data_IF_243067826566
#
_entry.id   IF_243067826566
#
_cell.length_a   1.000
_cell.length_b   1.000
_cell.length_c   1.000
_cell.angle_alpha   90.00
_cell.angle_beta   90.00
_cell.angle_gamma   90.00
#
_symmetry.space_group_name_H-M   'P 1'
#
loop_
_entity.id
_entity.type
_entity.pdbx_description
1 polymer ?
#
# COMPACT_ATOMS: atom_id res chain seq x y z
N UNK A 1 -0.79 6.94 7.90
CA UNK A 1 -0.77 6.08 6.88
C UNK A 1 0.23 4.63 7.08
N UNK A 2 1.27 4.70 7.76
CA UNK A 2 2.28 4.11 8.10
C UNK A 2 1.52 3.22 9.23
N UNK A 3 1.19 4.44 10.82
CA UNK A 3 0.76 3.58 11.53
C UNK A 3 -0.36 2.33 11.27
N UNK A 4 -1.21 2.41 10.37
CA UNK A 4 -2.10 1.33 10.18
C UNK A 4 -1.29 0.21 9.43
N UNK A 5 -0.20 0.47 8.72
CA UNK A 5 0.83 -1.08 8.52
C UNK A 5 2.08 -0.95 9.33
N UNK A 6 2.49 -0.15 10.45
CA UNK A 6 3.22 -0.47 11.32
C UNK A 6 3.13 -2.04 11.94
N UNK A 7 2.51 -2.54 12.76
CA UNK A 7 2.41 -3.95 13.20
C UNK A 7 2.81 -5.10 11.97
N UNK A 8 1.72 -5.04 10.87
CA UNK A 8 2.73 -5.89 9.82
C UNK A 8 3.70 -5.68 9.39
N UNK A 9 4.21 -4.57 9.48
CA UNK A 9 5.70 -4.17 8.77
C UNK A 9 6.69 -4.93 10.06
N UNK A 10 6.39 -4.37 11.28
CA UNK A 10 7.21 -5.34 12.70
C UNK A 10 7.15 -6.96 12.56
N UNK A 11 6.21 -7.08 11.72
CA UNK A 11 6.40 -9.06 11.42
C UNK A 11 6.73 -9.30 10.86
N UNK A 12 7.20 -8.36 9.50
CA UNK A 12 7.37 -8.82 8.19
C UNK A 12 9.05 -8.66 8.77
N UNK A 13 9.53 -7.60 8.96
CA UNK A 13 10.80 -7.22 9.30
C UNK A 13 11.18 -8.39 10.18
N UNK A 14 10.57 -8.57 11.48
CA UNK A 14 11.15 -9.84 12.22
C UNK A 14 11.11 -11.54 11.69
N UNK A 15 10.60 -11.72 10.10
CA UNK A 15 10.44 -12.77 9.81
C UNK A 15 11.38 -12.33 8.23
N UNK A 16 11.21 -11.25 8.15
CA UNK A 16 12.39 -11.76 6.39
C UNK A 16 13.62 -10.79 6.50
N UNK A 17 13.45 -10.00 7.61
CA UNK A 17 14.68 -8.86 7.48
C UNK A 17 14.33 -7.48 6.90
N UNK A 18 14.97 -6.39 7.47
CA UNK A 18 14.44 -4.96 6.80
C UNK A 18 14.10 -5.03 5.68
N UNK A 19 15.12 -5.43 4.62
CA UNK A 19 14.50 -5.43 3.14
C UNK A 19 13.27 -5.56 2.78
N UNK A 20 13.65 -7.32 2.82
CA UNK A 20 11.76 -7.80 2.19
C UNK A 20 10.56 -7.39 3.13
N UNK A 21 11.08 -7.79 4.23
CA UNK A 21 9.77 -6.74 5.22
C UNK A 21 9.43 -5.37 4.87
N UNK A 22 10.17 -4.65 4.46
CA UNK A 22 10.02 -3.20 3.98
C UNK A 22 9.29 -3.72 2.43
N UNK A 23 9.93 -4.34 1.86
CA UNK A 23 8.92 -4.47 0.31
C UNK A 23 7.73 -5.52 0.68
N UNK A 24 7.64 -5.88 1.54
CA UNK A 24 6.39 -6.92 1.98
C UNK A 24 5.27 -6.10 2.37
N UNK A 25 6.01 -4.99 3.51
CA UNK A 25 4.72 -4.07 3.32
C UNK A 25 4.01 -3.55 2.23
N UNK A 26 4.96 -2.72 1.62
CA UNK A 26 4.88 -1.82 0.77
C UNK A 26 3.61 -2.35 -0.71
N UNK A 27 4.07 -3.99 -0.79
CA UNK A 27 3.36 -4.87 -1.48
C UNK A 27 1.74 -4.92 -1.14
N UNK A 28 1.56 -5.00 0.33
CA UNK A 28 0.59 -5.01 1.17
C UNK A 28 -0.52 -3.21 0.84
N UNK A 29 0.30 -2.57 1.04
CA UNK A 29 -0.19 -1.07 0.90
C UNK A 29 -0.85 -1.07 -0.02
N UNK A 30 0.06 -1.45 -1.42
CA UNK A 30 -0.12 -1.22 -2.48
C UNK A 30 -1.35 -2.15 -3.43
N UNK A 31 -1.44 -2.82 -2.72
CA UNK A 31 -2.58 -3.97 -3.22
C UNK A 31 -3.64 -3.58 -2.30
N UNK A 32 -3.93 -2.87 -1.46
CA UNK A 32 -4.93 -1.75 -0.69
C UNK A 32 -5.23 -0.94 -1.70
N UNK A 33 -4.31 -0.61 -2.29
CA UNK A 33 -4.88 0.68 -2.96
C UNK A 33 -5.04 0.38 -4.34
N UNK A 34 -4.84 -0.76 -4.73
CA UNK A 34 -5.46 -1.59 -6.04
C UNK A 34 -6.69 -2.06 -5.87
N UNK A 35 -7.14 -2.48 -4.75
CA UNK A 35 -8.69 -3.21 -4.41
C UNK A 35 -9.36 -1.51 -4.10
N UNK A 36 -9.02 -0.18 -3.90
CA UNK A 36 -9.78 0.79 -3.99
C UNK A 36 -9.99 1.30 -5.30
N UNK A 37 -8.77 1.25 -6.70
CA UNK A 37 -8.40 1.98 -7.61
C UNK A 37 -10.16 0.83 -8.21
N UNK A 38 -9.68 -0.45 -8.01
CA UNK A 38 -11.05 -1.58 -8.62
C UNK A 38 -12.45 -0.71 -8.19
N UNK A 39 -12.77 -0.96 -6.81
CA UNK A 39 -13.72 -0.41 -6.31
C UNK A 39 -14.41 0.92 -6.86
N UNK A 40 -13.74 1.67 -7.57
CA UNK A 40 -13.83 2.58 -8.35
C UNK A 40 -14.58 2.47 -9.46
N UNK A 41 -13.23 1.61 -10.21
CA UNK A 41 -13.98 1.27 -11.62
C UNK A 41 -15.37 0.88 -11.78
N UNK A 42 -15.84 -0.04 -10.44
CA UNK A 42 -16.97 -0.61 -10.76
C UNK A 42 -18.43 0.23 -10.42
N UNK A 43 -17.71 1.26 -9.10
CA UNK A 43 -18.72 2.50 -9.09
C UNK A 43 -18.68 3.01 -10.37
N UNK A 44 -18.02 3.54 -11.14
CA UNK A 44 -17.99 4.53 -12.58
C UNK A 44 -19.10 3.36 -13.37
N UNK A 45 -18.80 2.09 -13.49
CA UNK A 45 -19.34 1.45 -14.35
C UNK A 45 -21.17 1.21 -14.39
N UNK A 46 -21.06 0.71 -12.76
CA UNK A 46 -22.50 0.89 -12.08
C UNK A 46 -23.63 1.91 -11.77
N UNK A 47 -23.32 3.24 -12.41
CA UNK A 47 -23.99 4.32 -12.15
C UNK A 47 -25.27 4.30 -11.54
N UNK A 48 -25.92 3.14 -11.89
CA UNK A 48 -27.40 3.17 -11.75
C UNK A 48 -27.58 2.91 -10.28
N UNK A 49 -26.72 2.09 -10.08
CA UNK A 49 -26.92 1.46 -8.46
C UNK A 49 -25.29 0.97 -7.83
N UNK A 50 -24.87 2.44 -7.19
CA UNK A 50 -23.30 2.66 -6.79
C UNK A 50 -23.39 1.44 -5.25
N UNK A 51 -23.24 0.41 -5.64
CA UNK A 51 -22.69 -0.21 -4.28
C UNK A 51 -21.21 -0.01 -3.56
N UNK A 52 -20.53 0.33 -4.70
CA UNK A 52 -19.14 1.39 -4.02
C UNK A 52 -19.20 3.01 -3.98
N UNK A 53 -18.85 3.43 -2.68
CA UNK A 53 -18.19 4.44 -2.69
C UNK A 53 -17.35 5.01 -3.33
N UNK A 54 -17.42 6.27 -4.17
CA UNK A 54 -16.17 6.49 -4.97
C UNK A 54 -14.91 6.53 -4.23
N UNK A 55 -13.90 6.70 -5.08
CA UNK A 55 -12.58 6.23 -4.60
C UNK A 55 -11.91 7.67 -4.02
N UNK A 56 -11.70 7.34 -2.35
CA UNK A 56 -10.90 8.30 -2.23
C UNK A 56 -9.43 8.74 -2.42
N UNK A 57 -9.49 9.78 -3.75
CA UNK A 57 -8.12 10.21 -3.83
C UNK A 57 -7.03 10.08 -2.83
N UNK A 58 -7.06 10.70 -1.84
CA UNK A 58 -6.24 11.00 -0.79
C UNK A 58 -5.69 10.06 -0.07
N UNK A 59 -6.66 9.34 0.28
CA UNK A 59 -6.23 8.09 0.66
C UNK A 59 -5.22 7.03 -0.25
N UNK A 60 -6.00 6.96 -1.62
CA UNK A 60 -4.88 5.82 -2.75
C UNK A 60 -3.47 6.65 -2.58
N UNK A 61 -3.59 8.21 -3.11
CA UNK A 61 -2.09 8.60 -2.93
C UNK A 61 -1.05 8.47 -2.16
N UNK A 62 -1.74 8.39 -0.30
CA UNK A 62 -1.19 8.39 0.91
C UNK A 62 -0.60 7.29 0.47
N UNK A 63 -1.33 6.00 0.57
CA UNK A 63 -1.07 4.98 0.04
C UNK A 63 0.17 4.74 -0.88
N UNK A 64 0.03 4.92 -1.86
CA UNK A 64 1.08 4.67 -3.24
C UNK A 64 2.59 6.05 -2.90
N UNK A 65 2.31 6.84 -2.34
CA UNK A 65 3.64 7.88 -1.44
C UNK A 65 4.10 6.78 0.02
N UNK A 66 3.32 6.22 0.57
CA UNK A 66 4.02 5.63 1.75
C UNK A 66 4.79 4.01 1.25
N UNK A 67 3.80 3.58 0.10
CA UNK A 67 4.33 2.31 -0.27
C UNK A 67 6.34 2.65 -1.12
N UNK A 68 5.85 4.19 -1.75
CA UNK A 68 7.03 4.43 -2.54
C UNK A 68 8.65 4.77 -1.63
N UNK A 69 7.82 5.40 -0.08
CA UNK A 69 8.94 5.45 0.89
C UNK A 69 9.92 4.82 1.26
N UNK A 70 9.01 3.51 1.24
CA UNK A 70 9.38 1.78 1.65
C UNK A 70 10.24 1.60 1.11
N UNK A 71 9.81 1.62 0.00
CA UNK A 71 10.47 0.73 -1.78
C UNK A 71 12.04 1.75 -1.41
N UNK A 72 11.78 3.32 -1.46
CA UNK A 72 13.36 3.76 -1.46
C UNK A 72 14.01 3.23 -0.60
N UNK A 73 13.80 3.15 0.68
CA UNK A 73 14.10 2.82 1.81
C UNK A 73 14.95 1.32 1.61
N UNK A 74 14.24 0.41 1.46
CA UNK A 74 14.79 -1.10 0.94
C UNK A 74 16.05 -0.63 -0.08
N UNK A 75 15.60 -0.05 -0.74
CA UNK A 75 16.68 0.14 -2.01
C UNK A 75 18.20 0.60 -1.94
N UNK A 76 18.05 1.90 -0.31
CA UNK A 76 19.29 2.02 0.33
C UNK A 76 19.69 1.39 0.96
N UNK A 77 19.21 0.59 1.87
CA UNK A 77 19.53 -0.73 2.79
C UNK A 77 20.42 -1.34 1.88
N UNK A 78 20.23 -1.90 0.53
CA UNK A 78 20.81 -2.73 -0.35
C UNK A 78 22.19 -2.35 -0.88
N UNK A 79 21.97 -0.55 -1.06
CA UNK A 79 23.45 -0.58 -1.11
C UNK A 79 24.32 -0.35 -0.13
N UNK A 80 23.91 -0.57 1.44
CA UNK A 80 24.70 -0.30 2.11
C UNK A 80 25.23 -1.83 2.38
N UNK A 81 25.28 -2.81 1.49
CA UNK A 81 25.60 -4.21 1.69
C UNK A 81 26.49 -3.93 0.40
#
# INVERSE_FOLDING_TARGET
MLDHYREAKERYEFQMGPVRGGLATALDILTDALALVGQHGIYCRSQRQPQFPAMDVRLVMQQIEDSKALIISAMEDLKKR
#
